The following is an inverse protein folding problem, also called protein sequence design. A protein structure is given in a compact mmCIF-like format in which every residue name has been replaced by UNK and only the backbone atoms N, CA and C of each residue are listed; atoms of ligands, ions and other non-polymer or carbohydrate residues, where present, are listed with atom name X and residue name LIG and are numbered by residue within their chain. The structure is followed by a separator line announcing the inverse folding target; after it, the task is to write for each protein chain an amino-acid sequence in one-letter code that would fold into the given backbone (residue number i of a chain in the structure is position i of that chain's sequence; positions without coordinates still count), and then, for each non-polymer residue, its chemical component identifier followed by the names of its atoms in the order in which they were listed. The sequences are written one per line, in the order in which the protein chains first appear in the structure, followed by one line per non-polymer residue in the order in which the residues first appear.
data_IF_126915114719
#
_entry.id   IF_126915114719
#
_cell.length_a   1.000
_cell.length_b   1.000
_cell.length_c   1.000
_cell.angle_alpha   90.00
_cell.angle_beta   90.00
_cell.angle_gamma   90.00
#
_symmetry.space_group_name_H-M   'P 1'
#
loop_
_entity.id
_entity.type
_entity.pdbx_description
1 polymer ?
#
# COMPACT_ATOMS: atom_id res chain seq x y z
N UNK A 1 1.59 8.96 0.95
CA UNK A 1 2.50 9.60 0.77
C UNK A 1 3.02 9.67 1.97
N UNK A 2 4.34 9.91 2.07
CA UNK A 2 5.15 9.82 3.22
C UNK A 2 4.58 10.19 4.46
N UNK A 3 3.86 10.91 4.29
CA UNK A 3 2.93 11.25 6.14
C UNK A 3 1.89 10.16 6.02
N UNK A 4 1.46 9.40 5.43
CA UNK A 4 0.11 8.34 5.51
C UNK A 4 -0.80 9.23 4.72
N UNK A 5 -0.79 10.44 3.92
CA UNK A 5 -1.80 11.08 3.06
C UNK A 5 -1.77 10.30 1.68
N UNK A 6 -2.90 9.91 1.82
CA UNK A 6 -3.46 8.46 0.13
C UNK A 6 -4.04 9.01 -1.00
N UNK A 7 -4.85 10.44 -0.20
CA UNK A 7 -6.00 10.56 -1.30
C UNK A 7 -5.26 11.53 -2.70
N UNK A 8 -4.33 11.89 -2.87
CA UNK A 8 -3.69 12.31 -4.69
C UNK A 8 -3.51 10.51 -4.97
N UNK A 9 -3.11 9.27 -4.60
CA UNK A 9 -2.76 8.37 -5.17
C UNK A 9 -4.31 7.63 -5.48
N UNK A 10 -5.06 7.56 -4.18
CA UNK A 10 -7.08 7.22 -4.51
C UNK A 10 -7.34 7.58 -5.62
N UNK A 11 -7.00 8.80 -6.00
CA UNK A 11 -7.96 9.65 -6.57
C UNK A 11 -7.15 10.24 -8.23
N UNK A 12 -6.08 9.75 -7.86
CA UNK A 12 -4.76 10.59 -9.19
C UNK A 12 -4.96 9.15 -9.70
N UNK A 13 -5.19 7.84 -9.88
CA UNK A 13 -5.53 6.88 -10.32
C UNK A 13 -6.97 6.39 -9.76
N UNK A 14 -7.22 6.13 -10.83
CA UNK A 14 -9.17 6.06 -9.98
C UNK A 14 -9.22 4.50 -9.68
N UNK A 15 -8.29 4.42 -8.31
CA UNK A 15 -8.11 3.26 -7.34
C UNK A 15 -9.78 2.86 -6.88
N UNK A 16 -10.10 3.98 -6.87
CA UNK A 16 -12.00 3.77 -6.47
C UNK A 16 -12.35 2.76 -7.48
N UNK A 17 -12.00 2.73 -8.85
CA UNK A 17 -13.11 2.71 -9.87
C UNK A 17 -12.65 1.74 -10.34
N UNK A 18 -11.01 1.26 -10.15
CA UNK A 18 -10.71 -0.27 -10.53
C UNK A 18 -10.91 -1.33 -9.96
N UNK A 19 -11.67 -2.37 -9.93
CA UNK A 19 -11.73 -3.51 -9.06
C UNK A 19 -10.80 -4.53 -8.79
N UNK A 20 -9.19 -4.19 -9.50
CA UNK A 20 -8.34 -4.90 -9.40
C UNK A 20 -7.44 -4.40 -8.65
N UNK A 21 -7.65 -3.05 -8.50
CA UNK A 21 -6.80 -2.20 -7.43
C UNK A 21 -7.17 -2.47 -6.16
N UNK A 22 -8.46 -2.62 -6.15
CA UNK A 22 -9.44 -2.61 -4.56
C UNK A 22 -8.94 -3.93 -4.07
N UNK A 23 -8.62 -5.07 -4.63
CA UNK A 23 -8.31 -6.36 -4.26
C UNK A 23 -6.72 -6.03 -3.30
N UNK A 24 -5.63 -5.48 -4.08
CA UNK A 24 -4.59 -5.41 -3.07
C UNK A 24 -4.75 -4.08 -2.12
N UNK A 25 -5.41 -3.47 -2.19
CA UNK A 25 -5.72 -2.40 -1.07
C UNK A 25 -6.75 -2.66 0.12
N UNK A 26 -7.61 -3.75 0.02
CA UNK A 26 -8.06 -4.52 1.13
C UNK A 26 -6.92 -5.31 1.63
N UNK A 27 -6.34 -6.13 0.73
CA UNK A 27 -5.72 -7.33 1.29
C UNK A 27 -4.43 -6.79 1.89
N UNK A 28 -3.39 -6.23 1.34
CA UNK A 28 -2.36 -5.42 2.07
C UNK A 28 -2.49 -5.24 3.93
N UNK A 29 -3.39 -4.22 3.82
CA UNK A 29 -3.57 -3.67 5.58
C UNK A 29 -3.93 -5.02 6.35
N UNK A 30 -4.62 -5.90 6.12
CA UNK A 30 -5.13 -7.12 6.33
C UNK A 30 -3.87 -8.01 6.94
N UNK A 31 -2.71 -8.43 5.83
CA UNK A 31 -1.87 -9.27 6.01
C UNK A 31 -0.72 -8.45 7.00
N UNK A 32 -0.54 -6.71 6.92
CA UNK A 32 0.55 -6.40 7.65
C UNK A 32 -0.30 -6.06 9.03
N UNK A 33 -1.47 -6.33 8.92
CA UNK A 33 -2.17 -6.50 10.25
C UNK A 33 -1.86 -7.83 11.16
N UNK A 34 -2.10 -8.79 10.32
CA UNK A 34 -1.77 -10.02 10.61
C UNK A 34 -0.52 -10.40 11.39
N UNK A 35 1.05 -10.01 10.48
CA UNK A 35 2.65 -9.78 11.01
C UNK A 35 2.26 -9.28 11.80
N UNK A 36 2.02 -8.08 12.30
CA UNK A 36 1.93 -6.92 13.39
C UNK A 36 1.88 -7.43 14.74
N UNK A 37 0.36 -8.14 14.20
CA UNK A 37 -0.22 -9.54 15.67
C UNK A 37 0.71 -10.49 15.92
N UNK A 38 1.23 -11.24 14.94
CA UNK A 38 2.68 -11.98 15.07
C UNK A 38 3.37 -12.07 15.85
N UNK A 39 4.19 -10.95 15.40
CA UNK A 39 5.08 -9.98 16.31
C UNK A 39 5.23 -9.74 17.60
N UNK A 40 4.25 -9.03 18.13
CA UNK A 40 3.18 -8.66 19.38
C UNK A 40 3.21 -10.30 20.40
N UNK A 41 2.53 -11.02 19.81
CA UNK A 41 2.27 -12.03 20.30
C UNK A 41 3.30 -12.78 21.02
N UNK A 42 4.24 -13.20 19.84
CA UNK A 42 5.30 -13.65 20.07
C UNK A 42 6.60 -13.32 20.77
N UNK A 43 6.14 -11.85 21.51
CA UNK A 43 6.85 -11.05 22.44
C UNK A 43 8.31 -10.82 22.09
N UNK A 44 8.52 -10.45 20.30
CA UNK A 44 9.82 -10.00 19.72
C UNK A 44 9.45 -8.53 19.86
N UNK A 45 8.11 -7.76 19.78
CA UNK A 45 8.26 -6.66 19.82
C UNK A 45 6.78 -6.29 21.03
N UNK A 46 7.15 -5.26 21.75
CA UNK A 46 6.42 -4.54 23.21
C UNK A 46 5.19 -4.50 22.47
N UNK A 47 4.19 -4.27 22.85
CA UNK A 47 2.48 -3.76 22.17
C UNK A 47 3.16 -1.83 22.37
N UNK A 48 2.32 -1.66 21.03
CA UNK A 48 2.24 0.00 21.20
C UNK A 48 2.07 0.63 22.77
N UNK A 49 2.95 0.95 23.39
CA UNK A 49 2.97 1.95 24.61
C UNK A 49 2.63 3.54 24.42
N UNK A 50 2.98 4.30 22.94
CA UNK A 50 2.83 5.52 22.95
C UNK A 50 1.69 5.62 21.47
N UNK A 51 1.23 6.92 21.71
CA UNK A 51 -0.22 7.05 20.91
C UNK A 51 1.19 7.96 19.70
N UNK A 52 1.07 7.96 18.63
CA UNK A 52 2.11 8.12 17.27
C UNK A 52 1.30 8.60 16.39
N UNK A 53 1.34 9.99 16.05
CA UNK A 53 0.69 10.64 15.19
C UNK A 53 0.36 10.19 13.95
N UNK A 54 -0.89 9.40 13.57
CA UNK A 54 -1.32 8.52 11.70
C UNK A 54 -0.44 9.38 11.21
N UNK A 55 0.31 10.41 10.82
CA UNK A 55 1.04 11.59 9.66
C UNK A 55 2.80 10.76 9.88
N UNK A 56 2.92 10.10 10.96
CA UNK A 56 4.13 9.68 11.14
C UNK A 56 4.20 8.74 10.04
N UNK A 57 5.52 8.54 9.12
CA UNK A 57 6.24 7.62 8.08
C UNK A 57 5.78 6.05 8.64
N UNK A 58 5.23 5.66 8.21
CA UNK A 58 4.69 4.14 8.01
C UNK A 58 6.18 3.19 9.01
N UNK A 59 7.36 2.86 8.37
CA UNK A 59 7.72 2.36 8.94
C UNK A 59 8.54 3.39 10.87
N UNK A 60 8.38 4.23 10.93
CA UNK A 60 8.76 5.24 12.09
C UNK A 60 7.68 4.91 12.96
N UNK A 61 6.27 4.79 12.76
CA UNK A 61 5.10 4.31 13.92
C UNK A 61 5.69 3.05 14.69
N UNK A 62 5.67 2.09 14.27
CA UNK A 62 6.07 0.89 15.48
C UNK A 62 7.20 1.21 16.20
N UNK A 63 7.87 1.98 15.66
CA UNK A 63 9.51 2.44 16.49
C UNK A 63 9.21 3.28 17.53
N UNK A 64 8.38 4.35 17.06
CA UNK A 64 8.15 5.45 18.05
C UNK A 64 6.90 4.88 18.87
N UNK A 65 6.00 4.14 18.59
CA UNK A 65 4.71 3.46 19.43
C UNK A 65 5.27 2.37 20.83
N UNK A 66 6.60 1.45 20.24
CA UNK A 66 7.37 0.96 21.13
C UNK A 66 8.82 1.85 21.93
N UNK A 67 8.30 2.86 22.45
CA UNK A 67 9.38 3.90 23.02
C UNK A 67 11.06 3.46 22.15
N UNK A 68 11.25 3.40 20.99
CA UNK A 68 12.69 3.06 20.24
C UNK A 68 13.50 1.67 20.39
N UNK A 69 12.00 0.65 19.84
CA UNK A 69 12.92 -0.56 19.76
C UNK A 69 13.19 -0.72 18.29
N UNK A 70 14.63 -1.38 18.03
CA UNK A 70 15.02 -1.25 16.79
C UNK A 70 14.10 -2.62 15.65
N UNK A 71 13.88 -3.26 17.03
CA UNK A 71 13.03 -4.89 16.03
C UNK A 71 11.88 -4.56 15.67
N UNK A 72 10.98 -3.31 16.22
CA UNK A 72 9.70 -2.50 15.48
C UNK A 72 10.09 -1.82 14.11
N UNK A 73 11.53 -1.16 14.33
CA UNK A 73 11.60 -0.43 12.95
C UNK A 73 11.45 -1.28 11.95
N UNK A 74 11.90 -2.53 12.27
CA UNK A 74 12.56 -3.34 11.21
C UNK A 74 11.32 -4.19 10.79
N UNK A 75 10.29 -4.58 11.39
CA UNK A 75 8.68 -4.77 11.04
C UNK A 75 8.16 -3.93 10.76
N UNK A 76 8.30 -2.78 11.21
CA UNK A 76 7.18 -2.17 9.96
C UNK A 76 8.17 -1.86 8.26
N UNK A 77 9.84 -1.67 8.50
CA UNK A 77 10.35 -1.58 7.07
C UNK A 77 9.72 -3.39 6.46
N UNK A 78 9.49 -4.32 6.99
CA UNK A 78 9.16 -5.69 6.38
C UNK A 78 7.67 -5.22 5.92
N UNK A 79 6.44 -5.02 6.57
CA UNK A 79 5.17 -4.74 6.33
C UNK A 79 5.38 -3.71 5.09
N UNK A 80 6.47 -2.60 5.04
CA UNK A 80 6.46 -1.46 4.04
C UNK A 80 7.04 -2.87 2.65
N UNK A 81 7.83 -3.31 2.89
CA UNK A 81 8.37 -4.67 1.68
C UNK A 81 7.43 -5.55 1.40
N UNK A 82 6.76 -5.79 2.14
CA UNK A 82 5.50 -6.66 2.19
C UNK A 82 4.55 -6.02 1.35
N UNK A 83 4.14 -4.98 1.69
CA UNK A 83 3.04 -3.88 1.05
C UNK A 83 3.72 -3.97 -0.58
N UNK A 84 4.73 -3.26 -0.96
CA UNK A 84 5.41 -2.66 -2.09
C UNK A 84 5.11 -4.79 -2.95
N UNK A 85 5.98 -5.60 -2.46
CA UNK A 85 5.71 -6.99 -3.02
C UNK A 85 4.33 -6.77 -3.51
N UNK A 86 3.42 -7.38 -2.90
CA UNK A 86 1.92 -7.40 -2.88
C UNK A 86 1.10 -6.74 -3.86
N UNK A 87 1.64 -4.95 -3.73
CA UNK A 87 1.25 -4.13 -4.90
C UNK A 87 1.33 -4.34 -6.31
N UNK A 88 3.09 -4.58 -6.20
CA UNK A 88 3.71 -4.37 -7.83
C UNK A 88 2.91 -5.55 -8.50
N UNK A 89 2.69 -6.69 -8.77
CA UNK A 89 2.31 -7.35 -9.91
C UNK A 89 0.73 -6.62 -10.07
N UNK A 90 -0.21 -6.24 -9.53
CA UNK A 90 -1.53 -6.09 -9.46
C UNK A 90 -1.59 -4.64 -10.04
N UNK A 91 -0.05 -3.49 -9.96
CA UNK A 91 0.30 -2.52 -10.24
C UNK A 91 0.65 -2.40 -11.48
N UNK A 92 1.20 -3.39 -12.08
CA UNK A 92 1.72 -3.56 -13.44
C UNK A 92 0.89 -4.25 -14.41
N UNK A 93 -0.48 -4.83 -13.77
CA UNK A 93 -1.71 -5.55 -14.60
C UNK A 93 -2.59 -4.31 -14.62
N UNK A 94 -2.91 -3.68 -13.85
CA UNK A 94 -3.83 -2.43 -13.86
C UNK A 94 -2.85 -1.38 -14.77
N UNK A 95 -1.91 -0.99 -15.20
CA UNK A 95 -0.89 -0.17 -16.19
C UNK A 95 -1.03 -0.82 -17.29
N UNK A 96 -1.23 -2.41 -17.47
CA UNK A 96 -1.10 -2.92 -18.91
C UNK A 96 -2.80 -2.54 -19.55
N UNK A 97 -3.43 -3.08 -18.76
CA UNK A 97 -5.17 -2.57 -18.71
C UNK A 97 -5.17 -1.06 -19.74
N UNK A 98 -4.82 -0.20 -18.71
CA UNK A 98 -4.92 1.47 -19.01
C UNK A 98 -4.29 1.68 -20.23
N UNK A 99 -3.30 1.05 -20.45
CA UNK A 99 -2.28 0.94 -21.75
C UNK A 99 -3.13 0.24 -23.50
N UNK A 100 -4.09 -0.99 -22.59
CA UNK A 100 -4.51 -1.57 -23.65
C UNK A 100 -5.58 -0.47 -24.46
N UNK A 101 -6.35 -0.08 -22.92
CA UNK A 101 -7.67 0.97 -23.42
C UNK A 101 -7.41 2.27 -24.11
N UNK A 102 -6.15 2.52 -23.99
CA UNK A 102 -5.30 3.91 -24.48
C UNK A 102 -5.69 3.89 -26.01
N UNK A 103 -4.71 2.15 -26.25
CA UNK A 103 -5.02 2.11 -27.43
C UNK A 103 -5.97 1.57 -28.15
N UNK A 104 -7.16 1.00 -27.82
CA UNK A 104 -8.21 0.74 -28.31
C UNK A 104 -9.02 2.33 -28.35
N UNK A 105 -9.11 3.31 -27.09
CA UNK A 105 -9.50 4.63 -27.74
C UNK A 105 -9.04 5.29 -29.22
N UNK A 106 -7.45 5.18 -29.48
CA UNK A 106 -7.01 5.68 -29.98
C UNK A 106 -6.94 4.86 -31.71
N UNK A 107 -7.18 3.54 -31.32
CA UNK A 107 -8.10 2.99 -32.87
C UNK A 107 -9.53 3.44 -33.06
N UNK A 108 -10.13 3.42 -31.95
CA UNK A 108 -11.68 3.79 -32.20
C UNK A 108 -11.60 5.29 -33.16
N UNK A 109 -10.98 6.34 -32.38
CA UNK A 109 -10.86 7.27 -33.07
C UNK A 109 -10.34 7.90 -34.51
N UNK A 110 -9.40 7.28 -34.55
CA UNK A 110 -8.90 6.58 -36.38
C UNK A 110 -9.84 6.37 -37.07
N UNK A 111 -10.89 5.50 -36.61
CA UNK A 111 -11.97 4.47 -37.47
C UNK A 111 -12.78 5.47 -38.08
N UNK A 112 -13.16 6.71 -36.82
CA UNK A 112 -14.05 7.29 -37.61
C UNK A 112 -14.01 9.00 -38.10
N UNK A 113 -12.53 8.62 -38.95
CA UNK A 113 -11.81 9.82 -39.97
C UNK A 113 -11.65 9.07 -41.23
N UNK A 114 -12.29 8.14 -41.30
CA UNK A 114 -12.32 7.63 -43.03
C UNK A 114 -13.82 7.86 -43.29
#
# INVERSE_FOLDING_TARGET
GIFNINEPVIFGLPIVLNPIMVIPFIITPAINTLIGYFFITTKLIPPVAYQVPWTTPGPLIPFLGTGGNWLALLVGLLCLAVATVIYLPFVIVSNKIAASDAAMDANATASTEK
#
